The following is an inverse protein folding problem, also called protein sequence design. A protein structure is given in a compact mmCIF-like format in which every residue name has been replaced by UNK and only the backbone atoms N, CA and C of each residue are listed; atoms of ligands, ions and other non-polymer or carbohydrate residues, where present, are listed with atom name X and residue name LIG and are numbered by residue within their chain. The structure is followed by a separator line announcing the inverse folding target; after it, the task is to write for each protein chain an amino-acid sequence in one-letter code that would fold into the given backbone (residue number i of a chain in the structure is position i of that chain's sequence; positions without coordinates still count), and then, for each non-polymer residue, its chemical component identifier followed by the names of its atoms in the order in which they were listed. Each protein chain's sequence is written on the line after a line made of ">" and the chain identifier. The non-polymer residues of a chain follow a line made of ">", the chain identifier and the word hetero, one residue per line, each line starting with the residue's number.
data_IF_718201468383
#
_entry.id   IF_718201468383
#
_cell.length_a   1.000
_cell.length_b   1.000
_cell.length_c   1.000
_cell.angle_alpha   90.00
_cell.angle_beta   90.00
_cell.angle_gamma   90.00
#
_symmetry.space_group_name_H-M   'P 1'
#
loop_
_entity.id
_entity.type
_entity.pdbx_description
1 polymer ?
#
# COMPACT_ATOMS: atom_id res chain seq x y z
N UNK A 1 -5.78 -10.54 -20.69
CA UNK A 1 -6.39 -11.30 -19.33
C UNK A 1 -5.87 -10.80 -18.31
N UNK A 2 -3.88 -10.64 -18.46
CA UNK A 2 -3.32 -9.98 -16.51
C UNK A 2 -3.36 -8.37 -16.50
N UNK A 3 -4.13 -7.38 -17.30
CA UNK A 3 -4.21 -6.54 -17.28
C UNK A 3 -5.37 -5.85 -16.05
N UNK A 4 -6.66 -6.93 -16.79
CA UNK A 4 -7.57 -6.94 -15.57
C UNK A 4 -7.52 -7.50 -14.17
N UNK A 5 -6.94 -8.54 -14.00
CA UNK A 5 -6.45 -8.79 -12.92
C UNK A 5 -5.61 -8.01 -11.59
N UNK A 6 -4.68 -7.56 -12.68
CA UNK A 6 -3.71 -6.43 -11.50
C UNK A 6 -4.62 -5.41 -11.54
N UNK A 7 -5.51 -4.97 -12.43
CA UNK A 7 -6.89 -3.53 -11.95
C UNK A 7 -7.12 -4.05 -10.70
N UNK A 8 -8.30 -4.98 -10.87
CA UNK A 8 -8.87 -5.76 -9.95
C UNK A 8 -7.99 -5.84 -8.19
N UNK A 9 -6.76 -6.64 -8.36
CA UNK A 9 -5.75 -6.93 -7.44
C UNK A 9 -5.55 -5.34 -6.73
N UNK A 10 -4.87 -4.70 -7.43
CA UNK A 10 -4.42 -2.81 -7.03
C UNK A 10 -5.82 -2.67 -6.61
N UNK A 11 -7.65 -2.36 -6.85
CA UNK A 11 -8.65 -2.10 -6.26
C UNK A 11 -8.88 -2.58 -5.02
N UNK A 12 -8.42 -4.05 -4.97
CA UNK A 12 -8.40 -4.59 -3.65
C UNK A 12 -7.56 -4.35 -2.80
N UNK A 13 -6.24 -4.05 -2.83
CA UNK A 13 -5.23 -3.41 -2.51
C UNK A 13 -5.57 -2.24 -1.94
N UNK A 14 -6.01 -1.26 -2.09
CA UNK A 14 -6.66 0.46 -2.13
C UNK A 14 -7.30 0.21 -0.89
N UNK A 15 -8.94 -0.47 -1.59
CA UNK A 15 -9.56 -0.85 -0.19
C UNK A 15 -9.48 -1.10 1.01
N UNK A 16 -8.54 -2.57 0.99
CA UNK A 16 -8.05 -3.18 1.75
C UNK A 16 -7.43 -2.24 2.85
N UNK A 17 -6.49 -1.50 2.17
CA UNK A 17 -5.58 -0.61 2.52
C UNK A 17 -6.32 0.63 3.85
N UNK A 18 -7.39 0.88 3.07
CA UNK A 18 -7.98 2.33 3.49
C UNK A 18 -8.84 1.84 4.64
N UNK A 19 -9.93 0.38 4.57
CA UNK A 19 -10.48 0.09 5.69
C UNK A 19 -9.52 -0.43 6.97
N UNK A 20 -8.37 -0.80 6.09
CA UNK A 20 -6.93 -1.40 7.46
C UNK A 20 -6.77 0.19 8.03
N UNK A 21 -6.38 0.95 7.46
CA UNK A 21 -6.39 2.38 7.90
C UNK A 21 -6.95 2.91 8.56
N UNK A 22 -8.12 2.99 8.76
CA UNK A 22 -9.13 3.21 9.11
C UNK A 22 -9.44 2.75 10.79
N UNK A 23 -9.33 1.09 10.46
CA UNK A 23 -9.33 0.45 11.41
C UNK A 23 -8.40 0.26 12.70
N UNK A 24 -7.38 0.20 12.23
CA UNK A 24 -5.83 0.34 13.12
C UNK A 24 -5.56 1.97 13.36
N UNK A 25 -6.40 2.79 12.63
CA UNK A 25 -6.35 4.18 13.34
C UNK A 25 -7.46 4.72 14.84
N UNK A 26 -8.82 4.04 14.45
CA UNK A 26 -9.61 3.73 15.53
C UNK A 26 -9.28 3.12 16.62
N UNK A 27 -8.48 1.73 16.68
CA UNK A 27 -8.06 0.79 17.43
C UNK A 27 -6.71 0.72 18.11
N UNK A 28 -5.70 1.17 17.23
CA UNK A 28 -4.72 1.08 17.94
C UNK A 28 -4.04 2.33 18.06
N UNK A 29 -4.43 3.61 17.68
CA UNK A 29 -4.11 5.05 18.01
C UNK A 29 -3.41 5.49 16.82
N UNK A 30 -3.26 7.26 17.06
CA UNK A 30 -2.91 8.08 15.59
C UNK A 30 -1.38 7.57 15.60
N UNK A 31 -0.56 7.34 16.69
CA UNK A 31 0.70 7.06 16.49
C UNK A 31 1.36 5.92 15.59
N UNK A 32 0.70 4.97 16.17
CA UNK A 32 0.98 3.71 16.25
C UNK A 32 0.82 2.96 14.47
N UNK A 33 -0.55 4.07 14.21
CA UNK A 33 -1.52 3.51 12.60
C UNK A 33 -0.09 4.38 11.83
N UNK A 34 0.76 5.91 11.93
CA UNK A 34 1.58 6.18 11.22
C UNK A 34 2.61 5.49 11.24
N UNK A 35 3.30 5.17 12.08
CA UNK A 35 4.44 3.69 11.69
C UNK A 35 4.26 2.80 11.15
N UNK A 36 2.86 2.28 11.34
CA UNK A 36 2.37 1.30 9.99
C UNK A 36 2.34 1.53 8.71
N UNK A 37 1.42 2.33 8.47
CA UNK A 37 1.56 3.16 7.29
C UNK A 37 3.05 3.12 6.51
N UNK A 38 4.24 4.12 7.71
CA UNK A 38 4.99 4.31 7.04
C UNK A 38 6.01 2.92 6.50
N UNK A 39 5.96 2.07 7.16
CA UNK A 39 6.44 0.49 7.13
C UNK A 39 6.10 0.32 6.25
N UNK A 40 4.68 0.14 6.06
CA UNK A 40 4.34 -0.20 4.29
C UNK A 40 4.65 0.71 3.36
N UNK A 41 4.97 1.76 3.27
CA UNK A 41 5.52 2.94 2.77
C UNK A 41 7.27 2.43 2.13
N UNK A 42 7.83 1.89 3.27
CA UNK A 42 9.65 1.80 3.19
C UNK A 42 9.03 0.54 2.52
N UNK A 43 8.33 -0.53 3.22
CA UNK A 43 8.60 -1.63 1.78
C UNK A 43 8.31 -1.65 0.74
N UNK A 44 7.33 -0.90 0.18
CA UNK A 44 6.70 -0.53 -1.39
C UNK A 44 8.06 -0.23 -1.92
N UNK A 45 8.89 0.78 -1.06
CA UNK A 45 10.26 1.36 -1.57
C UNK A 45 11.44 0.64 -1.71
N UNK A 46 11.81 -0.40 -0.70
CA UNK A 46 12.31 -1.70 -0.72
C UNK A 46 12.32 -2.22 -1.71
N UNK A 47 11.27 -3.02 -2.34
CA UNK A 47 10.76 -3.57 -2.94
C UNK A 47 10.99 -2.88 -4.38
N UNK A 48 11.06 -1.71 -5.16
CA UNK A 48 11.22 -0.58 -6.27
C UNK A 48 12.39 -0.66 -6.31
N UNK A 49 13.16 -0.75 -4.62
CA UNK A 49 14.72 -0.66 -5.15
C UNK A 49 15.63 -1.49 -5.24
N UNK A 50 14.76 -3.19 -4.15
CA UNK A 50 15.65 -4.39 -5.30
C UNK A 50 15.20 -4.92 -6.50
N UNK A 51 14.10 -4.39 -7.13
CA UNK A 51 13.74 -4.89 -8.22
C UNK A 51 15.10 -4.08 -9.50
N UNK A 52 15.12 -2.79 -8.98
CA UNK A 52 16.36 -2.46 -9.73
C UNK A 52 17.86 -2.96 -9.79
N UNK A 53 18.28 -3.57 -8.88
CA UNK A 53 19.06 -4.35 -8.98
C UNK A 53 18.96 -6.00 -9.62
N UNK A 54 18.13 -6.33 -10.32
CA UNK A 54 17.86 -7.75 -10.70
C UNK A 54 17.87 -7.01 -12.36
N UNK A 55 18.94 -7.92 -13.42
CA UNK A 55 19.21 -7.48 -14.39
C UNK A 55 18.13 -8.09 -15.69
N UNK A 56 18.42 -7.13 -16.46
CA UNK A 56 17.20 -7.28 -17.48
C UNK A 56 15.74 -6.94 -17.33
N UNK A 57 14.85 -7.16 -18.55
CA UNK A 57 13.15 -6.89 -17.78
C UNK A 57 13.09 -7.95 -16.70
N UNK A 58 13.15 -8.98 -16.48
CA UNK A 58 13.03 -9.64 -15.18
C UNK A 58 13.21 -8.89 -14.25
N UNK A 59 14.14 -7.94 -14.02
CA UNK A 59 13.92 -7.04 -12.69
C UNK A 59 11.97 -5.93 -12.87
N UNK A 60 12.01 -5.66 -14.16
CA UNK A 60 10.46 -4.95 -14.00
C UNK A 60 9.95 -5.99 -13.57
N UNK A 61 9.85 -6.92 -14.69
CA UNK A 61 8.65 -8.33 -14.48
C UNK A 61 8.31 -8.71 -13.19
N UNK A 62 9.32 -8.98 -11.79
CA UNK A 62 9.28 -8.97 -10.59
C UNK A 62 8.47 -7.93 -9.95
N UNK A 63 9.12 -6.73 -10.12
CA UNK A 63 8.88 -5.87 -9.16
C UNK A 63 7.84 -4.97 -9.74
N UNK A 64 7.19 -4.70 -10.87
CA UNK A 64 6.49 -3.69 -11.72
C UNK A 64 4.75 -4.04 -10.56
N UNK A 65 4.18 -5.85 -10.51
CA UNK A 65 3.18 -5.97 -9.75
C UNK A 65 3.33 -5.71 -8.42
N UNK A 66 4.32 -6.51 -7.37
CA UNK A 66 4.71 -5.72 -6.11
C UNK A 66 4.83 -4.39 -5.76
N UNK A 67 4.84 -3.24 -6.83
CA UNK A 67 4.85 -2.17 -6.65
C UNK A 67 3.34 -1.73 -7.01
N UNK A 68 2.69 -2.24 -7.97
CA UNK A 68 1.47 -2.10 -8.56
C UNK A 68 0.04 -2.26 -7.26
N UNK A 69 0.67 -3.25 -6.33
CA UNK A 69 -0.14 -3.40 -4.94
C UNK A 69 0.41 -2.85 -3.89
N UNK A 70 1.70 -3.03 -3.44
CA UNK A 70 2.29 -2.36 -2.25
C UNK A 70 1.61 -0.67 -2.56
N UNK A 71 2.10 0.24 -3.70
CA UNK A 71 1.44 1.80 -3.75
C UNK A 71 0.13 1.82 -3.26
N UNK A 72 -1.01 1.45 -4.12
CA UNK A 72 -2.52 1.42 -3.64
C UNK A 72 -2.71 0.83 -2.54
N UNK A 73 -1.90 -0.01 -1.63
CA UNK A 73 -2.64 -0.08 0.11
C UNK A 73 -1.61 0.77 0.47
N UNK A 74 -0.65 1.30 0.32
CA UNK A 74 -0.10 2.50 1.12
C UNK A 74 -1.24 3.41 0.83
N UNK A 75 -1.59 4.02 -0.13
CA UNK A 75 -2.39 5.07 -0.35
C UNK A 75 -3.45 5.10 0.45
N UNK A 76 -4.55 3.91 -0.18
CA UNK A 76 -5.82 3.42 0.47
C UNK A 76 -5.51 3.95 2.50
N UNK A 77 -4.61 3.12 2.86
CA UNK A 77 -4.22 3.01 4.24
C UNK A 77 -4.53 4.44 5.09
N UNK A 78 -3.24 5.67 3.88
CA UNK A 78 -3.20 6.85 4.22
C UNK A 78 -4.63 7.51 4.19
N UNK A 79 -5.44 7.53 2.91
CA UNK A 79 -6.58 8.11 3.04
C UNK A 79 -7.62 7.43 4.34
N UNK A 80 -7.65 5.82 4.50
CA UNK A 80 -8.43 5.79 5.24
C UNK A 80 -8.28 6.47 6.93
N UNK A 81 -7.28 6.58 7.27
CA UNK A 81 -6.74 7.01 8.33
C UNK A 81 -6.92 8.91 8.48
N UNK A 82 -6.83 9.23 7.15
CA UNK A 82 -7.36 10.87 7.27
C UNK A 82 -8.89 10.63 7.35
N UNK A 83 -9.30 10.06 6.72
CA UNK A 83 -10.93 9.69 7.03
C UNK A 83 -11.56 9.28 8.51
N UNK A 84 -10.64 8.58 8.99
CA UNK A 84 -10.81 8.08 10.19
C UNK A 84 -10.80 9.08 11.45
N UNK A 85 -9.99 10.53 10.95
CA UNK A 85 -9.48 11.62 11.82
C UNK A 85 -10.99 12.59 11.31
N UNK A 86 -11.27 12.96 10.00
CA UNK A 86 -12.35 13.70 9.87
C UNK A 86 -13.25 13.05 10.48
N UNK A 87 -13.76 11.83 11.03
CA UNK A 87 -15.04 11.17 11.51
C UNK A 87 -15.02 11.45 12.93
N UNK A 88 -13.33 11.54 13.56
CA UNK A 88 -13.71 11.81 14.94
C UNK A 88 -13.45 13.71 15.48
N UNK A 89 -13.70 14.38 14.40
CA UNK A 89 -13.54 16.13 14.57
C UNK A 89 -15.17 15.99 14.46
#
# INVERSE_FOLDING_TARGET
>A
MPFIVLTLLAIGCAIGGAIGGWWLAVHIGRRVSLWIALAVLLLAVGLLVAGGFLPGTQGVAHTLPAVLLVLPAAVGMLVGRLLAGWLRD
#
